data_IF_245045032025
#
_entry.id   IF_245045032025
#
_cell.length_a   1.000
_cell.length_b   1.000
_cell.length_c   1.000
_cell.angle_alpha   90.00
_cell.angle_beta   90.00
_cell.angle_gamma   90.00
#
_symmetry.space_group_name_H-M   'P 1'
#
loop_
_entity.id
_entity.type
_entity.pdbx_description
1 polymer ?
#
# COMPACT_ATOMS: atom_id res chain seq x y z
N UNK A 1 1.95 -5.60 -17.94
CA UNK A 1 2.86 -5.35 -17.09
C UNK A 1 2.27 -5.56 -15.46
N UNK A 2 2.77 -6.20 -14.34
CA UNK A 2 1.72 -5.87 -13.23
C UNK A 2 2.78 -5.28 -12.50
N UNK A 3 1.89 -4.45 -11.83
CA UNK A 3 3.12 -3.25 -10.63
C UNK A 3 3.45 -4.29 -9.48
N UNK A 4 4.43 -4.08 -8.78
CA UNK A 4 4.81 -4.37 -8.10
C UNK A 4 4.02 -3.93 -6.40
N UNK A 5 4.11 -4.34 -5.17
CA UNK A 5 3.17 -3.96 -4.24
C UNK A 5 4.00 -1.91 -3.73
N UNK A 6 5.19 -2.12 -4.22
CA UNK A 6 5.95 -0.95 -4.09
C UNK A 6 5.50 0.10 -4.98
N UNK A 7 5.03 -0.18 -6.44
CA UNK A 7 4.54 1.05 -7.01
C UNK A 7 3.36 1.28 -6.59
N UNK A 8 2.13 -0.14 -6.30
CA UNK A 8 0.77 0.20 -6.21
C UNK A 8 0.41 0.45 -5.03
N UNK A 9 1.22 0.54 -3.86
CA UNK A 9 0.93 1.29 -2.35
C UNK A 9 1.35 2.75 -2.77
N UNK A 10 2.41 3.51 -3.49
CA UNK A 10 2.87 4.32 -3.65
C UNK A 10 1.53 5.39 -4.83
N UNK A 11 1.31 4.17 -5.56
CA UNK A 11 0.36 5.24 -6.73
C UNK A 11 -1.37 5.72 -5.77
N UNK A 12 -1.71 4.35 -5.10
CA UNK A 12 -3.12 4.49 -5.01
C UNK A 12 -2.95 5.83 -3.43
N UNK A 13 -2.01 6.15 -2.58
CA UNK A 13 -1.79 6.78 -2.11
C UNK A 13 -1.84 8.15 -2.69
N UNK A 14 -1.21 8.41 -4.02
CA UNK A 14 -1.07 9.38 -4.79
C UNK A 14 -2.10 9.76 -5.27
N UNK A 15 -2.67 8.96 -5.88
CA UNK A 15 -4.25 9.20 -6.32
C UNK A 15 -5.23 9.25 -4.95
N UNK A 16 -5.49 9.24 -3.72
CA UNK A 16 -5.71 9.57 -2.75
C UNK A 16 -5.44 11.15 -2.25
N UNK A 17 -4.22 11.84 -2.86
CA UNK A 17 -3.98 12.89 -2.47
C UNK A 17 -3.47 12.96 -1.20
N UNK A 18 -2.95 11.54 -0.55
CA UNK A 18 -2.55 12.13 0.69
C UNK A 18 -0.81 11.47 1.22
N UNK A 19 -0.04 12.22 2.02
CA UNK A 19 1.18 11.89 2.29
C UNK A 19 1.37 10.39 3.33
N UNK A 20 2.84 10.28 3.14
CA UNK A 20 2.87 8.84 3.94
C UNK A 20 2.34 9.14 5.38
N UNK A 21 2.64 10.08 6.13
CA UNK A 21 2.50 10.17 7.45
C UNK A 21 0.78 10.31 7.36
N UNK A 22 0.36 10.87 6.31
CA UNK A 22 -1.56 11.08 6.77
C UNK A 22 -1.66 9.35 6.07
N UNK A 23 -1.12 8.24 5.68
CA UNK A 23 -1.55 7.44 5.74
C UNK A 23 -0.97 6.84 6.21
N UNK A 24 0.00 6.53 7.02
CA UNK A 24 0.66 5.42 8.19
C UNK A 24 -0.56 6.05 9.21
N UNK A 25 -1.70 6.93 9.74
CA UNK A 25 -2.09 7.52 10.91
C UNK A 25 -3.64 6.70 10.32
N UNK A 26 -3.92 6.73 8.70
CA UNK A 26 -5.39 6.15 8.61
C UNK A 26 -5.05 4.62 8.72
N UNK A 27 -3.79 3.42 8.37
CA UNK A 27 -3.71 2.40 8.86
C UNK A 27 -3.39 2.12 9.59
N UNK A 28 -2.61 2.98 10.71
CA UNK A 28 -2.40 2.37 12.04
C UNK A 28 -0.71 1.80 12.05
N UNK A 29 -0.13 2.43 11.34
CA UNK A 29 1.74 2.01 11.16
C UNK A 29 2.02 3.39 11.21
N UNK A 30 3.65 3.11 11.43
CA UNK A 30 4.82 4.02 11.60
C UNK A 30 4.62 4.59 9.93
N UNK A 31 5.21 6.16 9.85
CA UNK A 31 5.07 6.96 9.04
C UNK A 31 6.66 5.94 7.80
N UNK A 32 7.82 5.70 9.40
CA UNK A 32 8.88 4.59 8.35
C UNK A 32 8.20 3.81 7.64
N UNK A 33 7.52 3.02 8.20
CA UNK A 33 6.97 1.79 7.64
C UNK A 33 6.37 2.14 6.51
N UNK A 34 6.06 3.15 6.17
CA UNK A 34 5.20 3.60 4.48
C UNK A 34 6.14 3.68 3.67
N UNK A 35 7.49 4.21 4.36
CA UNK A 35 8.36 4.71 3.51
C UNK A 35 9.43 3.89 2.97
N UNK A 36 9.44 2.50 3.95
CA UNK A 36 10.26 1.50 3.45
C UNK A 36 9.53 0.70 2.52
N UNK A 37 8.15 0.55 2.68
CA UNK A 37 7.80 0.13 1.81
C UNK A 37 7.49 0.68 0.08
N UNK A 38 7.71 1.77 -0.13
CA UNK A 38 7.59 2.38 -0.85
C UNK A 38 8.78 2.50 -1.74
N UNK A 39 10.29 2.44 -0.78
CA UNK A 39 11.32 2.07 -1.68
C UNK A 39 11.90 0.87 -1.77
N UNK A 40 11.24 0.07 -1.45
CA UNK A 40 10.86 -1.71 -1.60
C UNK A 40 12.59 -2.29 -0.74
N UNK A 41 12.41 -1.39 0.61
CA UNK A 41 13.25 -2.69 0.93
C UNK A 41 12.95 -3.08 2.43
N UNK A 42 11.58 -2.69 2.54
CA UNK A 42 10.94 -4.10 3.56
C UNK A 42 9.78 -4.36 2.58
N UNK A 43 8.93 -5.43 2.97
CA UNK A 43 7.77 -6.05 2.66
C UNK A 43 6.91 -5.62 3.62
N UNK A 44 5.25 -5.25 3.54
CA UNK A 44 4.77 -5.12 4.67
C UNK A 44 4.31 -6.55 5.20
N UNK A 45 3.80 -6.89 6.24
CA UNK A 45 3.47 -7.99 7.30
C UNK A 45 2.07 -8.19 6.38
N UNK A 46 1.49 -9.51 6.81
CA UNK A 46 0.30 -9.80 6.25
C UNK A 46 -0.88 -8.56 6.50
N UNK A 47 -0.92 -8.43 7.52
CA UNK A 47 -1.71 -7.72 8.53
C UNK A 47 -1.93 -6.44 8.03
N UNK A 48 -0.58 -5.52 7.81
CA UNK A 48 -0.50 -4.24 7.09
C UNK A 48 -0.80 -4.56 5.52
N UNK A 49 -1.04 -5.23 5.33
CA UNK A 49 -1.47 -5.49 3.49
C UNK A 49 -2.79 -5.56 3.59
N UNK A 50 -3.53 -6.60 4.78
CA UNK A 50 -4.78 -6.61 5.00
C UNK A 50 -5.22 -4.88 5.00
N UNK A 51 -4.93 -3.92 6.34
CA UNK A 51 -5.19 -2.69 6.63
C UNK A 51 -5.12 -2.17 5.53
N UNK A 52 -3.94 -2.03 4.34
CA UNK A 52 -3.99 -1.05 3.43
C UNK A 52 -5.21 -1.63 2.12
N UNK A 53 -5.51 -2.53 2.25
CA UNK A 53 -6.01 -3.17 1.08
C UNK A 53 -7.47 -2.65 1.74
N UNK A 54 -7.54 -3.12 2.79
CA UNK A 54 -9.29 -2.27 3.28
C UNK A 54 -9.61 -1.05 3.21
N UNK A 55 -8.26 -0.21 3.60
CA UNK A 55 -8.53 1.30 3.35
C UNK A 55 -8.68 1.76 2.33
N UNK A 56 -7.65 1.43 0.75
CA UNK A 56 -8.38 1.74 -0.09
C UNK A 56 -9.12 0.96 -1.40
N UNK A 57 -9.77 0.06 -0.26
CA UNK A 57 -10.83 -0.59 -0.51
C UNK A 57 -10.89 -1.22 -2.05
N UNK A 58 -9.01 -2.48 -1.93
CA UNK A 58 -8.59 -2.80 -2.99
C UNK A 58 -8.59 -4.35 -2.97
N UNK A 59 -8.66 -5.25 -3.47
CA UNK A 59 -7.99 -6.84 -2.85
C UNK A 59 -6.45 -6.85 -2.49
N UNK A 60 -6.39 -7.96 -2.17
CA UNK A 60 -5.16 -7.86 -1.29
C UNK A 60 -4.13 -8.16 -2.68
N UNK A 61 -4.47 -9.05 -3.63
CA UNK A 61 -4.01 -9.37 -4.69
C UNK A 61 -3.30 -8.22 -5.23
N UNK A 62 -4.60 -6.88 -5.68
CA UNK A 62 -4.25 -5.92 -6.49
C UNK A 62 -3.10 -4.76 -5.74
N UNK A 63 -3.27 -5.12 -4.50
CA UNK A 63 -2.31 -4.26 -3.49
C UNK A 63 -1.11 -4.62 -3.75
N UNK A 64 -0.66 -6.11 -3.84
CA UNK A 64 0.75 -6.76 -3.92
C UNK A 64 0.74 -6.71 -5.02
N UNK A 65 0.11 -6.57 -6.53
CA UNK A 65 0.74 -6.37 -7.63
C UNK A 65 0.55 -7.90 -9.04
N UNK A 66 0.23 -8.88 -7.90
CA UNK A 66 -0.43 -9.92 -8.45
C UNK A 66 -1.84 -10.24 -9.30
N UNK A 67 -1.93 -9.42 -9.61
CA UNK A 67 -3.27 -8.91 -10.42
C UNK A 67 -3.68 -7.47 -10.20
N UNK A 68 -4.35 -7.34 -11.98
CA UNK A 68 -4.51 -5.81 -12.14
C UNK A 68 -5.92 -5.83 -11.64
N UNK A 69 -7.09 -6.51 -11.19
CA UNK A 69 -8.37 -6.11 -11.18
C UNK A 69 -8.12 -5.87 -9.67
N UNK A 70 -9.30 -4.79 -9.40
CA UNK A 70 -9.27 -4.26 -8.33
C UNK A 70 -9.40 -4.88 -7.09
N UNK A 71 -11.04 -5.65 -7.73
CA UNK A 71 -11.88 -6.33 -6.62
C UNK A 71 -11.70 -7.95 -6.68
#
# INVERSE_FOLDING_TARGET
MKKTYVERIKQLRQEDGISQRELSQKVGVSPAAIAHWELGDRVPNALAVIKLAEYFQVSTDYLLGVSDKID
#
